data_IF_112005912343
#
_entry.id   IF_112005912343
#
_cell.length_a   1.000
_cell.length_b   1.000
_cell.length_c   1.000
_cell.angle_alpha   90.00
_cell.angle_beta   90.00
_cell.angle_gamma   90.00
#
_symmetry.space_group_name_H-M   'P 1'
#
loop_
_entity.id
_entity.type
_entity.pdbx_description
1 polymer ?
#
# COMPACT_ATOMS: atom_id res chain seq x y z
N UNK A 1 -12.73 19.79 -5.18
CA UNK A 1 -12.47 18.79 -5.05
C UNK A 1 -13.66 17.92 -5.45
N UNK A 2 -12.83 16.73 -6.63
CA UNK A 2 -13.85 15.56 -7.32
C UNK A 2 -13.19 14.13 -6.58
N UNK A 3 -14.10 13.49 -5.80
CA UNK A 3 -13.72 11.89 -5.23
C UNK A 3 -13.94 11.21 -6.57
N UNK A 4 -13.40 10.15 -6.88
CA UNK A 4 -13.30 9.20 -7.83
C UNK A 4 -13.69 8.09 -7.39
N UNK A 5 -14.88 7.17 -7.60
CA UNK A 5 -14.78 5.71 -7.77
C UNK A 5 -14.56 5.00 -8.44
N UNK A 6 -14.21 3.69 -8.45
CA UNK A 6 -13.43 3.02 -9.34
C UNK A 6 -14.50 2.70 -10.54
N UNK A 7 -14.35 2.97 -11.81
CA UNK A 7 -14.65 2.28 -12.95
C UNK A 7 -13.72 1.86 -13.76
N UNK A 8 -13.82 0.19 -14.24
CA UNK A 8 -12.36 -0.24 -15.48
C UNK A 8 -12.01 0.58 -16.10
N UNK A 9 -11.42 1.51 -16.45
CA UNK A 9 -10.81 2.42 -16.72
C UNK A 9 -9.29 1.52 -18.01
N UNK A 10 -9.37 1.06 -18.91
CA UNK A 10 -8.83 1.12 -19.95
C UNK A 10 -7.99 2.40 -20.21
N UNK A 11 -6.56 2.08 -20.93
CA UNK A 11 -5.69 3.56 -20.75
C UNK A 11 -5.98 4.25 -21.83
N UNK A 12 -7.20 3.92 -22.37
CA UNK A 12 -7.98 5.59 -23.01
C UNK A 12 -9.11 6.05 -22.05
N UNK A 13 -9.32 6.04 -21.22
CA UNK A 13 -10.37 6.79 -20.44
C UNK A 13 -10.00 7.83 -19.45
N UNK A 14 -8.58 7.89 -18.99
CA UNK A 14 -8.21 8.98 -18.06
C UNK A 14 -8.41 10.17 -18.57
N UNK A 15 -7.90 10.39 -19.94
CA UNK A 15 -7.84 11.62 -20.53
C UNK A 15 -8.82 12.45 -20.78
N UNK A 16 -9.82 11.96 -21.47
CA UNK A 16 -11.01 12.52 -22.03
C UNK A 16 -11.69 13.33 -20.97
N UNK A 17 -12.04 12.86 -19.79
CA UNK A 17 -12.72 13.20 -18.50
C UNK A 17 -11.86 14.32 -17.46
N UNK A 18 -10.48 14.91 -17.71
CA UNK A 18 -10.32 15.89 -17.26
C UNK A 18 -10.56 17.03 -17.76
N UNK A 19 -10.86 17.17 -19.39
CA UNK A 19 -11.27 18.24 -20.68
C UNK A 19 -12.44 18.42 -20.10
N UNK A 20 -13.16 18.29 -18.84
CA UNK A 20 -14.71 18.44 -18.94
C UNK A 20 -15.05 19.87 -17.93
N UNK A 21 -13.46 20.13 -17.30
CA UNK A 21 -13.79 20.87 -16.14
C UNK A 21 -13.06 22.85 -16.74
N UNK A 22 -13.86 24.14 -16.66
CA UNK A 22 -14.35 25.54 -17.11
C UNK A 22 -12.56 25.59 -16.60
N UNK A 23 -12.07 24.70 -15.13
CA UNK A 23 -10.96 26.02 -14.76
C UNK A 23 -9.83 24.38 -14.34
N UNK A 24 -8.44 24.75 -14.35
CA UNK A 24 -7.79 23.14 -14.54
C UNK A 24 -7.42 23.02 -12.68
N UNK A 25 -7.80 21.96 -11.92
CA UNK A 25 -7.44 21.70 -10.57
C UNK A 25 -6.13 22.28 -10.12
N UNK A 26 -5.90 22.51 -8.92
CA UNK A 26 -4.67 23.10 -8.38
C UNK A 26 -3.48 21.78 -7.95
N UNK A 27 -4.73 20.63 -7.87
CA UNK A 27 -3.74 19.57 -7.54
C UNK A 27 -5.08 18.41 -8.06
N UNK A 28 -4.69 17.20 -8.21
CA UNK A 28 -5.02 15.77 -8.56
C UNK A 28 -5.00 14.60 -7.71
N UNK A 29 -5.86 13.96 -6.67
CA UNK A 29 -5.67 12.98 -6.14
C UNK A 29 -6.10 11.56 -6.58
N UNK A 30 -5.43 10.72 -6.32
CA UNK A 30 -5.20 8.95 -6.95
C UNK A 30 -4.39 8.65 -8.21
N UNK A 31 -4.28 8.05 -9.08
CA UNK A 31 -5.34 6.81 -8.79
C UNK A 31 -4.79 6.06 -8.18
N UNK A 32 -5.21 4.41 -8.08
CA UNK A 32 -4.93 3.91 -7.18
C UNK A 32 -4.23 2.55 -8.31
N UNK A 33 -4.31 1.96 -9.49
CA UNK A 33 -2.91 1.56 -10.11
C UNK A 33 -1.70 1.73 -10.95
N UNK A 34 -0.44 1.48 -10.53
CA UNK A 34 0.33 1.96 -10.96
C UNK A 34 0.65 2.77 -12.40
N UNK A 35 -0.26 1.80 -13.38
CA UNK A 35 -0.65 1.72 -14.51
C UNK A 35 -1.36 3.27 -14.94
N UNK A 36 -2.78 3.44 -14.39
CA UNK A 36 -3.66 4.60 -14.24
C UNK A 36 -2.58 5.89 -14.00
N UNK A 37 -1.69 5.37 -12.94
CA UNK A 37 -0.70 6.48 -11.91
C UNK A 37 0.05 7.27 -13.73
N UNK A 38 0.77 6.42 -14.27
CA UNK A 38 1.49 6.56 -14.89
C UNK A 38 0.79 7.29 -16.43
N UNK A 39 -0.37 6.84 -16.65
CA UNK A 39 -1.15 7.93 -17.36
C UNK A 39 -1.82 8.92 -17.28
N UNK A 40 -2.03 9.29 -16.01
CA UNK A 40 -2.93 9.99 -15.19
C UNK A 40 -1.60 11.31 -14.87
N UNK A 41 -0.30 10.69 -14.96
CA UNK A 41 0.48 11.63 -14.90
C UNK A 41 1.34 12.05 -15.83
N UNK A 42 1.68 11.82 -16.77
CA UNK A 42 1.93 12.41 -17.89
C UNK A 42 1.09 13.58 -18.47
N UNK A 43 -0.16 13.69 -17.92
CA UNK A 43 -1.69 14.36 -18.09
C UNK A 43 -0.90 15.78 -17.38
N UNK A 44 -0.86 14.95 -15.88
CA UNK A 44 -0.52 16.13 -14.68
C UNK A 44 0.92 17.04 -14.98
N UNK A 45 1.94 16.22 -15.68
CA UNK A 45 3.47 16.76 -16.16
C UNK A 45 2.72 17.83 -17.20
N UNK A 46 2.01 17.81 -18.47
CA UNK A 46 1.62 18.53 -19.33
C UNK A 46 1.09 19.84 -18.30
N UNK A 47 0.06 19.69 -17.66
CA UNK A 47 -0.65 20.68 -17.10
C UNK A 47 0.33 21.59 -15.99
N UNK A 48 1.50 20.85 -16.06
CA UNK A 48 2.15 21.52 -14.42
C UNK A 48 1.45 21.10 -12.87
N UNK A 49 0.40 20.16 -12.98
CA UNK A 49 -0.48 19.90 -12.07
C UNK A 49 0.34 18.65 -10.85
N UNK A 50 0.58 19.18 -9.83
CA UNK A 50 0.84 18.17 -9.02
C UNK A 50 -0.35 16.94 -8.68
N UNK A 51 0.05 15.79 -8.88
CA UNK A 51 -0.43 14.15 -8.49
C UNK A 51 -0.27 14.40 -6.94
N UNK A 52 -1.33 13.38 -6.18
CA UNK A 52 -0.78 13.02 -4.82
C UNK A 52 -1.37 11.85 -4.70
N UNK A 53 -0.47 11.03 -4.67
CA UNK A 53 -0.28 9.49 -4.60
C UNK A 53 -0.52 8.69 -3.29
N UNK A 54 -1.74 8.55 -2.85
CA UNK A 54 -1.79 7.91 -1.37
C UNK A 54 -1.74 6.05 -1.09
N UNK A 55 -0.96 5.55 -1.86
CA UNK A 55 -1.53 3.91 -1.94
C UNK A 55 0.04 3.45 -2.44
N UNK A 56 0.17 1.89 -1.41
CA UNK A 56 1.24 1.40 -1.87
C UNK A 56 1.79 0.42 -3.06
N UNK A 57 2.64 1.69 -3.36
CA UNK A 57 3.52 0.71 -5.18
C UNK A 57 4.96 0.51 -5.13
N UNK A 58 5.56 -0.49 -6.36
CA UNK A 58 6.15 -0.71 -6.75
C UNK A 58 7.68 0.12 -6.09
N UNK A 59 8.17 1.77 -5.86
CA UNK A 59 8.72 2.65 -5.95
C UNK A 59 9.69 2.43 -7.45
N UNK A 60 10.71 3.26 -7.18
CA UNK A 60 11.39 3.97 -8.31
C UNK A 60 11.07 4.68 -9.19
N UNK A 61 9.58 5.23 -9.22
CA UNK A 61 8.99 6.64 -10.02
C UNK A 61 9.26 7.86 -9.61
N UNK A 62 9.96 9.03 -10.53
CA UNK A 62 9.74 10.23 -9.59
C UNK A 62 9.70 11.11 -10.63
N UNK A 63 8.69 12.33 -10.35
CA UNK A 63 8.13 13.10 -11.20
C UNK A 63 8.23 14.49 -10.40
N UNK A 64 8.40 15.51 -10.96
CA UNK A 64 8.57 16.81 -10.42
C UNK A 64 7.18 17.07 -9.65
N UNK A 65 5.90 16.20 -10.73
CA UNK A 65 4.67 16.63 -10.06
C UNK A 65 3.83 15.47 -9.36
N UNK A 66 4.84 14.22 -8.88
CA UNK A 66 4.20 13.32 -8.31
C UNK A 66 4.46 13.41 -7.12
N UNK A 67 3.45 13.34 -5.96
CA UNK A 67 4.02 13.53 -4.70
C UNK A 67 3.07 12.08 -3.82
N UNK A 68 4.20 11.11 -3.66
CA UNK A 68 4.08 10.11 -2.87
C UNK A 68 3.60 9.77 -1.30
N UNK A 69 2.58 9.62 -1.13
CA UNK A 69 2.45 9.38 0.74
C UNK A 69 2.12 7.92 0.30
N UNK A 70 2.95 7.10 0.00
CA UNK A 70 2.70 5.76 -0.52
C UNK A 70 3.93 4.87 0.24
N UNK A 71 3.85 3.69 0.72
CA UNK A 71 5.09 2.90 1.03
C UNK A 71 5.50 2.06 -0.37
N UNK A 72 6.60 1.90 -0.07
CA UNK A 72 7.41 1.29 -1.13
C UNK A 72 8.15 -0.06 -0.92
N UNK A 73 8.92 -0.71 -1.78
CA UNK A 73 9.01 -1.83 -1.27
C UNK A 73 9.84 -1.70 0.26
N UNK A 74 11.18 -0.79 0.40
CA UNK A 74 11.65 -0.82 1.74
C UNK A 74 10.86 -0.60 2.95
N UNK A 75 9.58 -0.03 2.57
CA UNK A 75 8.86 0.13 3.89
C UNK A 75 8.08 -0.76 3.85
N UNK A 76 7.81 -1.66 3.33
CA UNK A 76 7.15 -3.19 3.32
C UNK A 76 7.83 -4.13 3.93
N UNK A 77 8.86 -4.59 2.64
CA UNK A 77 9.36 -5.68 2.26
C UNK A 77 10.74 -5.56 3.03
N UNK A 78 11.33 -5.20 3.67
CA UNK A 78 13.04 -5.16 4.14
C UNK A 78 12.75 -5.04 5.53
N UNK A 79 11.72 -4.37 6.30
CA UNK A 79 11.06 -5.21 7.61
C UNK A 79 10.12 -6.39 7.74
N UNK A 80 9.60 -6.55 7.23
CA UNK A 80 8.54 -7.71 7.21
C UNK A 80 9.39 -9.51 6.87
N UNK A 81 10.34 -9.31 5.95
CA UNK A 81 11.12 -10.47 5.01
C UNK A 81 11.98 -10.96 6.49
N UNK A 82 12.49 -10.17 7.66
CA UNK A 82 13.44 -10.44 8.73
C UNK A 82 12.17 -10.74 9.40
N UNK A 83 11.04 -10.11 10.03
CA UNK A 83 10.27 -10.90 10.96
C UNK A 83 9.90 -11.91 10.40
N UNK A 84 9.71 -12.32 9.22
CA UNK A 84 8.91 -13.93 8.89
C UNK A 84 9.97 -14.68 9.24
N UNK A 85 11.02 -14.45 8.97
CA UNK A 85 12.20 -15.55 8.59
C UNK A 85 12.15 -15.56 10.37
N UNK A 86 12.04 -15.11 10.94
CA UNK A 86 12.72 -14.70 12.83
C UNK A 86 11.48 -15.62 13.21
N UNK A 87 10.24 -15.45 12.79
CA UNK A 87 9.14 -15.95 13.84
C UNK A 87 8.13 -17.34 13.05
N UNK A 88 8.88 -17.63 11.98
CA UNK A 88 7.88 -18.89 11.30
C UNK A 88 8.82 -19.42 10.28
N UNK A 89 10.15 -19.39 10.19
CA UNK A 89 11.16 -20.08 9.68
C UNK A 89 11.53 -19.10 8.24
N UNK A 90 12.32 -19.93 7.31
CA UNK A 90 13.18 -19.49 6.38
C UNK A 90 12.89 -19.72 5.11
N UNK A 91 12.41 -20.74 4.93
CA UNK A 91 11.17 -21.24 3.73
C UNK A 91 10.25 -20.02 3.35
N UNK A 92 10.36 -19.50 1.78
CA UNK A 92 8.84 -18.44 1.70
C UNK A 92 8.53 -18.94 -0.13
N UNK A 93 7.55 -18.92 -0.19
CA UNK A 93 6.65 -19.02 -1.58
C UNK A 93 6.24 -17.61 -1.54
N UNK A 94 5.86 -17.32 -3.03
CA UNK A 94 5.49 -16.17 -3.48
C UNK A 94 3.90 -16.18 -4.42
N UNK A 95 3.23 -15.45 -4.42
CA UNK A 95 2.08 -15.80 -5.00
C UNK A 95 1.36 -14.41 -5.26
N UNK A 96 1.50 -14.06 -6.22
CA UNK A 96 1.18 -12.66 -7.12
C UNK A 96 0.01 -12.05 -8.09
N UNK A 97 -0.08 -11.13 -8.18
CA UNK A 97 -1.08 -11.22 -9.56
C UNK A 97 -0.08 -10.51 -10.44
N UNK A 98 -0.42 -11.05 -11.82
CA UNK A 98 0.48 -11.57 -13.15
C UNK A 98 0.81 -9.18 -13.73
N UNK A 99 1.28 -8.37 -12.75
CA UNK A 99 1.49 -7.63 -13.44
C UNK A 99 2.41 -6.52 -13.02
N UNK A 100 2.82 -5.17 -12.95
CA UNK A 100 4.11 -4.98 -12.79
C UNK A 100 4.69 -4.81 -11.39
N UNK A 101 3.16 -4.65 -10.49
CA UNK A 101 3.51 -4.19 -9.21
C UNK A 101 4.06 -5.56 -8.20
N UNK A 102 3.51 -6.89 -8.45
CA UNK A 102 3.71 -7.78 -7.67
C UNK A 102 5.11 -8.35 -8.18
N UNK A 103 5.50 -8.19 -9.42
CA UNK A 103 6.58 -8.89 -10.14
C UNK A 103 8.04 -7.71 -9.42
N UNK A 104 7.83 -6.87 -9.46
CA UNK A 104 8.52 -5.55 -8.31
C UNK A 104 8.88 -6.02 -6.75
N UNK A 105 7.84 -6.36 -6.39
CA UNK A 105 7.46 -6.86 -5.02
C UNK A 105 7.89 -8.16 -4.76
N UNK A 106 8.38 -8.75 -6.05
CA UNK A 106 8.60 -10.21 -5.77
C UNK A 106 10.33 -10.29 -6.06
N UNK A 107 11.09 -9.50 -6.48
CA UNK A 107 12.41 -9.29 -6.52
C UNK A 107 13.00 -8.49 -5.41
N UNK A 108 12.01 -7.27 -4.76
CA UNK A 108 12.80 -7.32 -3.76
C UNK A 108 12.18 -8.04 -2.60
N UNK A 109 11.20 -9.11 -2.25
CA UNK A 109 11.08 -10.09 -1.31
C UNK A 109 12.14 -11.20 -1.73
N UNK A 110 12.73 -11.83 -2.83
CA UNK A 110 14.00 -12.53 -2.89
C UNK A 110 15.05 -12.17 -2.77
N UNK A 111 15.45 -10.43 -2.82
CA UNK A 111 16.73 -10.28 -2.65
C UNK A 111 16.43 -10.05 -0.75
N UNK A 112 15.89 -9.60 -0.49
CA UNK A 112 15.82 -9.52 1.07
C UNK A 112 15.62 -11.06 1.79
N UNK A 113 15.21 -11.85 1.36
CA UNK A 113 14.97 -13.37 1.74
C UNK A 113 16.85 -13.95 1.57
N UNK A 114 17.34 -13.53 0.36
CA UNK A 114 18.71 -13.68 0.49
C UNK A 114 19.64 -13.29 1.66
N UNK A 115 19.33 -11.86 1.59
CA UNK A 115 19.95 -10.99 2.57
C UNK A 115 19.91 -11.43 3.59
N UNK A 116 18.58 -12.23 4.31
CA UNK A 116 18.37 -13.03 5.53
C UNK A 116 18.76 -14.23 5.74
N UNK A 117 19.47 -14.91 5.06
CA UNK A 117 19.65 -16.54 5.07
C UNK A 117 18.51 -17.03 4.79
N UNK A 118 17.55 -16.73 4.07
CA UNK A 118 16.26 -17.84 3.66
C UNK A 118 16.14 -18.40 2.40
N UNK A 119 15.17 -18.87 2.09
CA UNK A 119 14.87 -19.66 0.34
C UNK A 119 14.11 -19.46 -0.11
N UNK A 120 13.70 -18.53 -1.11
CA UNK A 120 12.50 -18.90 -1.61
C UNK A 120 12.22 -19.91 -2.48
N UNK A 121 11.47 -20.80 -2.33
CA UNK A 121 11.14 -22.33 -2.52
C UNK A 121 9.97 -22.64 -3.90
N UNK A 122 9.18 -20.84 -4.28
CA UNK A 122 8.33 -21.35 -5.30
C UNK A 122 8.34 -19.63 -5.18
N UNK A 123 7.89 -19.46 -6.71
CA UNK A 123 6.99 -17.82 -7.39
C UNK A 123 6.23 -18.29 -8.29
N UNK A 124 4.85 -17.50 -8.30
CA UNK A 124 3.77 -18.39 -9.47
C UNK A 124 3.31 -16.72 -9.71
N UNK A 125 2.40 -16.43 -10.51
CA UNK A 125 2.13 -15.19 -10.44
C UNK A 125 0.72 -15.37 -11.75
N UNK A 126 -0.69 -15.24 -11.29
CA UNK A 126 -1.81 -15.47 -11.80
C UNK A 126 -2.57 -14.39 -12.35
N UNK A 127 -3.02 -14.35 -13.65
CA UNK A 127 -4.15 -13.31 -13.84
C UNK A 127 -5.37 -13.05 -12.68
N UNK A 128 -5.89 -11.94 -13.47
CA UNK A 128 -7.17 -11.74 -12.02
C UNK A 128 -8.32 -12.35 -12.69
N UNK A 129 -8.99 -12.78 -12.31
CA UNK A 129 -10.47 -13.18 -11.82
C UNK A 129 -10.22 -14.73 -11.93
N UNK A 130 -9.32 -15.28 -11.47
CA UNK A 130 -9.19 -16.70 -11.33
C UNK A 130 -9.59 -16.88 -9.80
N UNK A 131 -10.83 -18.37 -10.30
CA UNK A 131 -11.41 -19.08 -9.55
C UNK A 131 -11.30 -20.19 -8.68
N UNK A 132 -10.11 -21.04 -9.32
CA UNK A 132 -9.61 -22.68 -8.65
C UNK A 132 -8.09 -22.17 -8.24
N UNK A 133 -7.93 -21.92 -7.19
CA UNK A 133 -5.87 -22.45 -6.70
C UNK A 133 -6.09 -23.67 -6.25
N UNK A 134 -6.83 -24.81 -6.19
CA UNK A 134 -6.54 -25.99 -5.58
C UNK A 134 -5.38 -26.55 -5.95
N UNK A 135 -5.11 -26.01 -7.32
CA UNK A 135 -4.15 -26.75 -7.76
C UNK A 135 -2.22 -25.67 -7.72
N UNK A 136 -2.69 -24.76 -7.18
CA UNK A 136 -1.07 -23.72 -6.76
C UNK A 136 -0.97 -23.82 -4.83
N UNK A 137 -2.04 -24.24 -4.36
CA UNK A 137 -2.27 -24.67 -3.23
C UNK A 137 -1.76 -25.90 -3.34
N UNK A 138 -1.53 -27.04 -3.44
CA UNK A 138 -0.83 -28.24 -3.61
C UNK A 138 0.61 -28.16 -3.39
N UNK A 139 0.90 -27.08 -4.49
CA UNK A 139 2.04 -26.68 -4.88
C UNK A 139 3.04 -26.27 -3.50
N UNK A 140 2.15 -25.03 -3.07
CA UNK A 140 2.92 -24.37 -2.09
C UNK A 140 2.50 -25.18 -0.51
N UNK A 141 2.11 -26.48 -0.90
CA UNK A 141 2.50 -27.28 0.42
C UNK A 141 3.40 -28.08 0.15
N UNK A 142 3.83 -29.02 -0.93
CA UNK A 142 4.73 -29.90 -1.47
C UNK A 142 5.81 -28.84 -2.00
N UNK A 143 5.70 -27.53 -1.43
CA UNK A 143 7.32 -26.55 -1.44
C UNK A 143 7.76 -26.98 -0.09
N UNK A 144 7.24 -27.05 0.88
CA UNK A 144 7.84 -26.94 2.31
C UNK A 144 8.02 -25.67 2.79
N UNK A 145 7.36 -24.60 1.91
CA UNK A 145 7.73 -23.27 2.20
C UNK A 145 7.14 -23.21 3.48
N UNK A 146 7.64 -22.19 4.93
CA UNK A 146 6.82 -21.93 5.99
C UNK A 146 5.97 -20.16 5.06
N UNK A 147 6.43 -19.91 4.81
CA UNK A 147 6.17 -18.31 5.12
C UNK A 147 5.51 -17.91 3.42
N UNK A 148 4.12 -18.15 3.36
CA UNK A 148 3.61 -17.77 2.00
C UNK A 148 3.05 -15.68 2.09
N UNK A 149 4.25 -15.00 0.91
CA UNK A 149 3.88 -13.65 0.41
C UNK A 149 2.70 -13.69 -0.52
N UNK A 150 1.44 -12.85 0.27
CA UNK A 150 0.68 -12.91 -0.33
C UNK A 150 0.58 -11.78 -1.20
N UNK A 151 0.89 -11.56 -2.79
CA UNK A 151 0.60 -10.03 -3.18
C UNK A 151 -0.72 -9.97 -4.05
N UNK A 152 -1.59 -10.48 -4.11
CA UNK A 152 -2.98 -10.50 -4.27
C UNK A 152 -3.88 -9.35 -3.41
N UNK A 153 -4.33 -8.12 -3.26
CA UNK A 153 -4.98 -7.40 -3.03
C UNK A 153 -6.19 -7.39 -3.10
N UNK A 154 -7.34 -7.65 -2.84
CA UNK A 154 -8.83 -7.50 -3.07
C UNK A 154 -9.72 -8.87 -3.49
N UNK A 155 -10.30 -8.66 -4.14
CA UNK A 155 -11.44 -9.89 -4.40
C UNK A 155 -10.81 -11.55 -4.31
N UNK A 156 -9.63 -11.38 -5.20
CA UNK A 156 -9.16 -12.73 -5.18
C UNK A 156 -8.46 -13.71 -4.52
N UNK A 157 -7.24 -12.62 -4.00
CA UNK A 157 -6.54 -12.89 -2.77
C UNK A 157 -7.75 -13.45 -1.41
N UNK A 158 -8.91 -12.77 -1.59
CA UNK A 158 -9.82 -13.25 -0.75
C UNK A 158 -10.23 -14.59 -0.60
N UNK A 159 -10.08 -14.86 -2.13
CA UNK A 159 -10.91 -16.31 -2.98
C UNK A 159 -9.90 -17.36 -2.75
N UNK A 160 -8.69 -16.78 -2.38
CA UNK A 160 -7.17 -17.66 -2.44
C UNK A 160 -7.42 -18.05 -0.88
N UNK A 161 -7.45 -17.42 -0.24
CA UNK A 161 -7.50 -17.10 1.39
C UNK A 161 -8.47 -18.48 1.78
N UNK A 162 -9.62 -18.15 1.26
CA UNK A 162 -10.61 -19.38 1.80
C UNK A 162 -10.34 -20.61 1.24
N UNK A 163 -9.91 -20.69 0.15
CA UNK A 163 -9.19 -21.87 -0.77
C UNK A 163 -8.49 -22.70 0.61
N UNK A 164 -7.47 -22.13 0.43
CA UNK A 164 -6.10 -22.34 1.18
C UNK A 164 -6.35 -22.47 2.75
N UNK A 165 -7.30 -22.21 3.70
CA UNK A 165 -7.91 -22.41 4.86
C UNK A 165 -8.76 -23.67 5.02
N UNK A 166 -9.60 -23.71 3.55
CA UNK A 166 -10.42 -25.17 3.32
C UNK A 166 -9.40 -26.31 3.11
N UNK A 167 -8.66 -26.32 2.12
CA UNK A 167 -7.33 -27.51 2.11
C UNK A 167 -6.06 -27.38 3.37
N UNK A 168 -6.60 -26.56 4.64
CA UNK A 168 -6.03 -27.02 5.77
C UNK A 168 -4.27 -26.49 5.90
N UNK A 169 -4.31 -25.42 5.18
CA UNK A 169 -2.75 -25.10 4.75
C UNK A 169 -2.83 -24.08 6.33
N UNK A 170 -3.88 -23.38 6.76
CA UNK A 170 -4.02 -22.29 7.88
C UNK A 170 -2.17 -22.20 8.94
N UNK A 171 -2.81 -23.56 9.47
CA UNK A 171 -1.62 -23.58 10.41
C UNK A 171 -0.29 -24.45 9.80
N UNK A 172 -0.27 -24.64 9.12
CA UNK A 172 1.30 -25.25 8.59
C UNK A 172 1.88 -23.76 7.55
N UNK A 173 1.37 -22.82 6.74
CA UNK A 173 2.32 -22.20 6.34
C UNK A 173 1.39 -20.74 6.90
N UNK A 174 2.40 -19.60 7.17
CA UNK A 174 2.00 -18.46 7.59
C UNK A 174 1.94 -17.66 6.11
N UNK A 175 0.47 -16.89 6.32
CA UNK A 175 0.34 -15.76 5.28
C UNK A 175 0.70 -14.35 5.73
N UNK A 176 1.62 -13.93 4.84
CA UNK A 176 2.18 -12.59 5.00
C UNK A 176 1.22 -11.73 3.86
N UNK A 177 0.11 -11.13 3.90
CA UNK A 177 -0.85 -10.67 2.73
C UNK A 177 -0.23 -8.85 2.45
N UNK A 178 0.32 -8.53 1.80
CA UNK A 178 0.84 -7.47 0.94
C UNK A 178 -0.07 -6.41 0.36
N UNK A 179 0.03 -5.21 1.66
CA UNK A 179 -1.18 -4.24 1.14
C UNK A 179 -2.87 -4.76 1.75
N UNK A 180 -2.63 -5.52 2.37
CA UNK A 180 -4.09 -5.90 3.45
C UNK A 180 -4.25 -4.86 4.30
N UNK A 181 -5.66 -4.81 4.52
CA UNK A 181 -5.93 -3.59 5.47
C UNK A 181 -7.25 -4.12 5.97
N UNK A 182 -8.19 -3.12 6.65
CA UNK A 182 -9.25 -3.25 7.53
C UNK A 182 -10.37 -3.62 6.29
N UNK A 183 -10.04 -3.21 4.92
CA UNK A 183 -11.12 -3.84 4.25
C UNK A 183 -11.11 -5.51 3.97
N UNK A 184 -10.25 -5.94 4.36
CA UNK A 184 -10.17 -7.34 4.92
C UNK A 184 -11.28 -7.71 5.87
N UNK A 185 -11.49 -7.13 6.40
CA UNK A 185 -12.33 -7.95 7.85
C UNK A 185 -13.83 -7.38 7.62
N UNK A 186 -14.06 -6.67 6.09
CA UNK A 186 -15.72 -6.99 5.68
C UNK A 186 -15.41 -8.02 4.57
N UNK A 187 -14.95 -8.29 4.01
CA UNK A 187 -14.67 -9.41 3.12
C UNK A 187 -14.63 -10.37 3.85
N UNK A 188 -14.17 -11.04 4.65
CA UNK A 188 -13.81 -12.15 4.95
C UNK A 188 -14.35 -12.46 6.40
N UNK A 189 -14.52 -13.50 6.86
CA UNK A 189 -15.46 -14.13 8.46
C UNK A 189 -13.59 -13.67 9.19
N UNK A 190 -13.56 -13.50 10.54
CA UNK A 190 -12.45 -12.98 11.29
C UNK A 190 -11.88 -14.50 11.01
N UNK A 191 -12.77 -15.76 11.24
CA UNK A 191 -11.88 -17.11 11.71
C UNK A 191 -10.84 -17.28 9.96
N UNK A 192 -11.39 -16.77 8.92
CA UNK A 192 -10.52 -17.15 7.52
C UNK A 192 -9.26 -15.77 7.53
N UNK A 193 -9.34 -14.82 8.41
CA UNK A 193 -8.40 -13.86 8.76
C UNK A 193 -7.35 -13.89 9.35
N UNK A 194 -7.79 -14.89 10.60
CA UNK A 194 -6.91 -15.13 11.84
C UNK A 194 -5.47 -15.99 11.89
N UNK A 195 -4.61 -14.79 12.05
CA UNK A 195 -3.08 -14.96 12.15
C UNK A 195 -2.18 -14.39 10.93
N UNK A 196 -3.04 -14.02 9.63
CA UNK A 196 -2.45 -13.38 9.14
C UNK A 196 -1.82 -11.56 9.34
N UNK A 197 -0.65 -11.60 8.38
CA UNK A 197 0.18 -10.30 8.96
C UNK A 197 0.23 -9.97 7.73
N UNK A 198 0.48 -8.32 7.95
CA UNK A 198 0.78 -7.03 6.49
C UNK A 198 1.77 -6.62 7.76
N UNK A 199 2.77 -5.99 6.37
CA UNK A 199 3.05 -4.66 6.75
C UNK A 199 2.29 -3.25 6.40
N UNK A 200 2.01 -2.58 7.17
CA UNK A 200 1.49 -1.35 6.75
C UNK A 200 1.60 0.11 7.60
N UNK A 201 1.63 1.23 7.43
CA UNK A 201 1.89 2.38 8.07
C UNK A 201 0.75 3.21 8.38
N UNK A 202 -0.25 2.20 8.64
CA UNK A 202 -1.52 3.01 9.49
C UNK A 202 -2.44 1.45 9.67
N UNK A 203 -2.69 1.52 10.72
CA UNK A 203 -4.36 0.94 11.35
C UNK A 203 -5.08 1.67 12.41
N UNK A 204 -6.63 1.99 12.48
CA UNK A 204 -7.26 2.17 12.88
C UNK A 204 -7.09 1.80 14.72
N UNK A 205 -6.34 0.72 15.08
CA UNK A 205 -6.63 0.45 15.85
C UNK A 205 -5.49 0.84 17.19
N UNK A 206 -4.60 1.44 16.50
CA UNK A 206 -3.27 2.08 17.13
C UNK A 206 -3.65 3.00 18.25
N UNK A 207 -3.31 2.94 19.24
CA UNK A 207 -3.70 3.86 20.70
C UNK A 207 -2.44 5.67 20.45
N UNK A 208 -2.43 5.90 19.62
CA UNK A 208 -1.88 7.18 19.45
C UNK A 208 -2.55 8.16 19.20
N UNK A 209 -2.43 9.26 19.57
CA UNK A 209 -3.29 10.33 19.81
C UNK A 209 -3.71 11.17 18.70
N UNK A 210 -3.02 10.97 17.77
CA UNK A 210 -3.41 11.28 16.13
C UNK A 210 -4.07 9.78 15.51
N UNK A 211 -3.75 8.71 15.67
CA UNK A 211 -4.67 7.86 15.58
C UNK A 211 -6.22 8.07 15.87
N UNK A 212 -6.16 8.35 17.09
CA UNK A 212 -7.58 8.39 17.79
C UNK A 212 -8.73 9.58 17.43
N UNK A 213 -7.92 10.40 16.90
CA UNK A 213 -8.05 12.00 16.49
C UNK A 213 -8.69 11.34 15.26
N UNK A 214 -8.33 10.95 14.08
CA UNK A 214 -8.32 10.89 12.80
C UNK A 214 -9.94 9.87 12.73
N UNK A 215 -9.41 8.52 13.72
CA UNK A 215 -10.76 7.66 13.79
C UNK A 215 -12.17 8.68 14.15
N UNK A 216 -11.85 9.17 15.61
CA UNK A 216 -13.12 9.76 15.99
C UNK A 216 -13.53 10.65 14.83
N UNK A 217 -12.71 11.74 13.88
CA UNK A 217 -13.29 12.40 12.78
C UNK A 217 -13.98 11.68 11.27
N UNK A 218 -13.48 10.48 11.37
CA UNK A 218 -13.82 10.10 10.01
C UNK A 218 -15.34 9.55 10.82
N UNK A 219 -15.17 8.51 11.60
CA UNK A 219 -16.85 8.03 12.11
C UNK A 219 -17.52 9.28 12.36
N UNK A 220 -17.23 9.89 13.16
CA UNK A 220 -18.20 11.48 13.06
C UNK A 220 -19.11 11.78 11.67
N UNK A 221 -18.47 11.75 10.20
CA UNK A 221 -18.71 11.93 9.02
C UNK A 221 -19.45 11.18 8.07
N UNK A 222 -18.78 9.58 8.69
CA UNK A 222 -19.44 8.32 7.82
C UNK A 222 -19.92 7.46 8.60
N UNK A 223 -20.14 7.64 9.84
CA UNK A 223 -20.89 6.21 10.74
C UNK A 223 -19.53 5.68 11.69
N UNK A 224 -20.19 4.72 12.30
CA UNK A 224 -19.03 4.19 13.72
C UNK A 224 -18.67 3.06 12.84
N UNK A 225 -19.37 2.33 12.12
CA UNK A 225 -18.96 1.36 11.80
C UNK A 225 -18.18 1.70 9.98
N UNK A 226 -17.90 2.64 9.80
CA UNK A 226 -17.22 3.26 8.48
C UNK A 226 -15.29 2.33 8.51
N UNK A 227 -15.20 1.82 7.31
CA UNK A 227 -13.94 1.33 7.40
C UNK A 227 -13.30 1.86 6.77
N UNK A 228 -11.81 2.53 7.87
CA UNK A 228 -10.46 3.35 8.00
C UNK A 228 -9.15 2.70 7.81
N UNK A 229 -8.70 2.44 6.37
CA UNK A 229 -7.52 1.63 5.72
C UNK A 229 -6.40 2.96 6.00
N UNK A 230 -5.23 1.94 5.84
CA UNK A 230 -4.10 2.97 5.53
C UNK A 230 -4.26 3.98 4.20
N UNK A 231 -4.79 3.30 3.60
CA UNK A 231 -5.04 4.00 1.96
C UNK A 231 -5.93 6.00 2.47
N UNK A 232 -7.26 5.20 3.47
CA UNK A 232 -8.23 6.47 3.56
C UNK A 232 -7.26 7.68 4.48
N UNK A 233 -6.22 6.71 5.63
CA UNK A 233 -4.86 7.74 6.13
C UNK A 233 -4.14 8.66 5.17
N UNK A 234 -3.59 8.04 4.35
CA UNK A 234 -2.71 8.54 3.20
C UNK A 234 -3.02 9.83 2.34
N UNK A 235 -4.07 9.60 1.63
CA UNK A 235 -4.99 10.06 1.22
C UNK A 235 -5.86 11.88 1.66
N UNK A 236 -5.74 11.26 3.24
CA UNK A 236 -6.04 11.98 3.66
C UNK A 236 -4.78 13.19 4.49
N UNK A 237 -4.02 12.26 4.35
CA UNK A 237 -2.61 12.61 4.47
C UNK A 237 -1.97 14.21 3.77
N UNK A 238 -2.47 13.61 2.36
CA UNK A 238 -1.81 14.39 1.36
C UNK A 238 -2.92 15.77 1.28
N UNK A 239 -3.87 15.58 1.26
CA UNK A 239 -4.87 16.54 1.68
C UNK A 239 -4.50 17.45 2.77
N UNK A 240 -3.94 17.18 3.43
CA UNK A 240 -3.29 17.99 4.66
C UNK A 240 -2.33 18.54 4.35
N UNK A 241 -1.30 18.17 3.79
CA UNK A 241 -0.22 18.95 3.05
C UNK A 241 -0.49 19.84 2.44
N UNK A 242 -1.03 19.09 1.41
CA UNK A 242 -1.42 20.27 0.42
C UNK A 242 -2.31 21.20 0.80
N UNK A 243 -3.17 21.40 1.71
CA UNK A 243 -3.50 22.70 2.73
C UNK A 243 -2.56 23.37 3.58
N UNK A 244 -1.72 22.63 4.12
CA UNK A 244 -0.83 23.50 5.01
C UNK A 244 0.44 23.83 3.61
N UNK A 245 0.67 23.08 2.65
CA UNK A 245 1.44 24.19 1.57
C UNK A 245 0.75 25.42 1.15
N UNK A 246 -0.24 25.47 0.86
CA UNK A 246 -0.81 26.60 0.36
C UNK A 246 -0.47 28.21 1.25
N UNK A 247 -1.11 27.44 2.49
CA UNK A 247 -1.43 28.14 3.53
C UNK A 247 0.16 29.01 4.19
N UNK A 248 1.18 28.02 4.27
CA UNK A 248 2.49 28.40 4.34
C UNK A 248 2.71 29.30 3.29
N UNK A 249 2.39 29.37 2.02
CA UNK A 249 2.70 29.94 0.49
C UNK A 249 2.12 31.25 0.27
N UNK A 250 0.44 31.29 0.94
CA UNK A 250 -0.73 32.01 0.56
C UNK A 250 -0.65 32.58 -0.60
N UNK A 251 -0.86 30.66 -1.66
CA UNK A 251 -0.84 30.71 -3.11
C UNK A 251 -1.47 29.66 -3.38
N UNK A 252 -2.33 29.70 -4.82
CA UNK A 252 -2.74 28.38 -5.44
C UNK A 252 -2.04 28.54 -6.74
N UNK A 253 -0.66 29.01 -6.60
CA UNK A 253 0.62 29.08 -7.99
C UNK A 253 1.44 27.22 -7.63
N UNK A 254 0.86 26.63 -8.11
CA UNK A 254 1.05 25.25 -8.28
C UNK A 254 2.73 24.72 -8.30
N UNK A 255 3.62 25.58 -8.37
CA UNK A 255 5.45 25.74 -8.13
C UNK A 255 5.34 25.95 -6.79
N UNK A 256 4.91 27.36 -6.47
CA UNK A 256 4.97 27.34 -5.26
C UNK A 256 4.69 26.40 -4.04
N UNK A 257 3.61 25.68 -4.51
CA UNK A 257 2.96 24.72 -3.66
C UNK A 257 3.83 23.35 -3.89
N UNK A 258 4.52 22.96 -4.72
CA UNK A 258 5.69 21.96 -5.01
C UNK A 258 6.68 21.96 -4.18
N UNK A 259 7.22 23.40 -3.85
CA UNK A 259 8.51 23.61 -3.67
C UNK A 259 8.00 23.65 -1.62
N UNK A 260 6.80 23.95 -1.60
CA UNK A 260 6.44 24.17 -0.05
C UNK A 260 6.24 22.40 0.64
N UNK A 261 5.38 21.46 -0.35
CA UNK A 261 5.34 20.18 0.26
C UNK A 261 6.97 19.87 0.15
N UNK A 262 8.16 19.97 -0.51
CA UNK A 262 9.33 19.18 0.22
C UNK A 262 9.72 19.82 1.48
N UNK A 263 9.90 18.57 2.30
CA UNK A 263 10.40 18.84 3.61
C UNK A 263 9.62 19.14 4.74
N UNK A 264 8.18 19.22 4.24
CA UNK A 264 7.17 19.58 4.88
C UNK A 264 6.60 18.43 5.56
N UNK A 265 6.30 18.69 7.00
CA UNK A 265 6.37 17.35 8.00
C UNK A 265 4.76 17.53 8.66
N UNK A 266 4.07 16.76 9.33
CA UNK A 266 3.00 16.47 9.60
C UNK A 266 2.76 15.36 10.73
N UNK A 267 2.09 14.95 12.16
CA UNK A 267 1.95 14.29 12.98
C UNK A 267 0.46 13.68 12.07
N UNK A 268 0.57 12.97 11.72
CA UNK A 268 -0.86 11.80 11.29
C UNK A 268 -0.50 10.50 11.25
N UNK A 269 -2.08 9.35 11.33
CA UNK A 269 -2.15 8.34 11.43
C UNK A 269 -1.09 7.90 12.50
N UNK A 270 0.25 7.01 12.36
CA UNK A 270 1.00 6.86 13.21
C UNK A 270 2.39 7.12 14.07
N UNK A 271 1.94 8.57 13.83
CA UNK A 271 3.50 9.41 14.09
C UNK A 271 3.74 10.70 13.00
N UNK A 272 4.62 11.25 14.00
CA UNK A 272 5.85 11.96 12.49
C UNK A 272 6.04 11.25 11.43
N UNK A 273 5.39 12.08 10.05
CA UNK A 273 5.47 11.87 8.96
C UNK A 273 6.67 13.21 7.50
N UNK A 274 7.19 12.83 6.92
CA UNK A 274 8.01 13.85 6.23
C UNK A 274 8.02 13.61 4.68
N UNK A 275 7.26 14.34 3.70
CA UNK A 275 7.82 14.82 2.56
C UNK A 275 9.14 15.19 2.29
N UNK A 276 10.05 13.87 1.70
CA UNK A 276 11.08 14.32 1.28
C UNK A 276 11.12 14.87 -0.28
N UNK A 277 12.79 15.18 -0.89
CA UNK A 277 12.88 16.29 -1.34
C UNK A 277 12.72 15.19 -2.96
N UNK A 278 12.45 13.77 -3.29
CA UNK A 278 12.49 12.66 -4.17
C UNK A 278 11.14 12.67 -4.03
N UNK A 279 9.89 13.94 -3.41
CA UNK A 279 8.46 13.05 -3.24
C UNK A 279 8.07 11.80 -3.15
N UNK A 280 8.97 11.26 -1.61
CA UNK A 280 8.41 10.33 -1.55
C UNK A 280 8.38 10.73 0.70
N UNK A 281 7.79 9.48 1.13
CA UNK A 281 7.19 10.14 2.30
C UNK A 281 8.34 9.18 3.11
N UNK A 282 9.18 9.77 4.02
CA UNK A 282 9.63 9.35 5.71
C UNK A 282 8.27 8.60 6.24
N UNK A 283 7.99 7.23 6.23
CA UNK A 283 7.01 6.46 7.07
C UNK A 283 7.19 5.79 8.44
N UNK A 284 5.88 5.86 9.28
CA UNK A 284 6.47 4.26 10.23
C UNK A 284 5.76 3.85 10.02
N UNK A 285 6.18 2.16 10.30
CA UNK A 285 6.16 1.04 9.21
C UNK A 285 5.56 0.43 10.53
N UNK A 286 4.79 -0.72 10.81
CA UNK A 286 4.17 -1.76 11.54
C UNK A 286 4.39 -2.72 10.63
N UNK A 287 4.16 -3.76 11.50
CA UNK A 287 4.04 -5.18 11.35
C UNK A 287 2.46 -5.49 12.16
N UNK A 288 1.59 -5.58 11.48
CA UNK A 288 0.38 -5.91 11.94
C UNK A 288 -0.28 -7.34 11.58
N UNK A 289 -1.16 -7.66 12.50
CA UNK A 289 -1.81 -9.03 12.57
C UNK A 289 -3.45 -9.13 12.56
N UNK A 290 -4.08 -10.04 11.59
CA UNK A 290 -5.14 -9.99 12.72
C UNK A 290 -5.58 -11.31 13.41
N UNK A 291 -6.36 -10.56 14.48
CA UNK A 291 -6.46 -11.21 15.77
C UNK A 291 -8.16 -11.51 16.59
N UNK A 292 -8.69 -12.38 16.92
CA UNK A 292 -9.91 -11.63 17.01
C UNK A 292 -11.01 -10.65 16.34
N UNK A 293 -11.15 -10.75 15.14
CA UNK A 293 -11.69 -10.06 13.78
C UNK A 293 -11.06 -8.67 14.36
N UNK A 294 -10.19 -8.05 14.64
CA UNK A 294 -9.25 -6.64 14.45
C UNK A 294 -8.24 -7.08 13.57
N UNK A 295 -7.72 -5.65 13.41
CA UNK A 295 -6.42 -5.58 12.47
C UNK A 295 -5.67 -4.61 14.04
N UNK A 296 -4.67 -5.48 14.41
CA UNK A 296 -3.72 -4.90 15.39
C UNK A 296 -2.76 -4.97 15.62
N UNK A 297 -1.74 -4.42 16.36
CA UNK A 297 0.10 -4.43 15.96
C UNK A 297 0.27 -5.27 16.67
N UNK A 298 1.31 -5.86 15.80
CA UNK A 298 2.14 -6.81 16.44
C UNK A 298 3.44 -6.26 16.71
N UNK A 299 3.91 -5.33 16.09
CA UNK A 299 5.21 -4.90 16.10
C UNK A 299 5.39 -3.28 15.57
N UNK A 300 6.27 -2.11 16.31
CA UNK A 300 6.04 -0.83 15.99
C UNK A 300 7.67 -1.08 15.02
N UNK A 301 7.82 -0.73 13.96
CA UNK A 301 9.18 -0.85 13.11
C UNK A 301 9.74 0.85 13.28
N UNK A 302 8.80 1.44 13.63
CA UNK A 302 9.31 2.62 13.46
C UNK A 302 9.38 3.69 12.49
N UNK A 303 10.33 4.43 12.03
CA UNK A 303 10.45 5.41 11.11
C UNK A 303 11.11 4.75 9.84
N UNK A 304 11.26 4.79 9.00
CA UNK A 304 11.81 4.53 7.90
C UNK A 304 12.12 5.19 7.13
N UNK A 305 12.91 5.31 6.17
CA UNK A 305 13.61 6.44 5.21
C UNK A 305 13.98 5.50 4.18
N UNK A 306 13.14 5.48 3.09
CA UNK A 306 13.87 4.50 2.13
C UNK A 306 14.55 4.98 0.63
N UNK A 307 15.06 4.19 -0.06
CA UNK A 307 16.18 4.96 -0.91
C UNK A 307 15.30 5.67 -1.55
N UNK A 308 16.54 6.98 -2.32
CA UNK A 308 16.22 7.86 -3.25
C UNK A 308 15.35 7.22 -4.52
N UNK A 309 14.21 7.66 -4.31
CA UNK A 309 13.40 7.15 -5.54
C UNK A 309 13.21 8.09 -7.08
N UNK A 310 14.60 8.63 -7.16
CA UNK A 310 15.00 9.29 -8.20
C UNK A 310 15.88 8.29 -9.07
N UNK A 311 16.42 6.91 -8.15
CA UNK A 311 17.16 6.31 -8.87
C UNK A 311 16.15 5.23 -8.96
N UNK A 312 16.04 4.36 -10.12
CA UNK A 312 15.64 3.22 -10.92
C UNK A 312 15.91 2.54 -9.93
N UNK A 313 14.77 1.73 -8.88
CA UNK A 313 15.92 0.72 -7.70
C UNK A 313 16.00 -0.44 -8.65
N UNK A 314 17.49 -0.76 -9.29
CA UNK A 314 18.15 -1.78 -10.09
C UNK A 314 17.94 -2.98 -9.08
N UNK A 315 16.53 -3.74 -9.90
CA UNK A 315 15.88 -4.77 -9.11
C UNK A 315 16.02 -5.32 -10.98
#
# INVERSE_FOLDING_TARGET
MVLFTPLPFSKVGCIPFYRKYSTWPVALLGPVSSDEREAVLKVCTAFKTPLLYGISYEGGSYNHYLFCYSPVPDHMIKPLVPYMNQNFGNSFYILGYDYLWPHKMSEAIKQTVGNTGGTVVGTEFTPFGVKDYSEIIKRIEQSGAKNLMLIMPGPDGYNFIKQFNREGLKNKVQIAAIAADEAYLEALPPQELEGIITPVHFISSVDKPETLAFVKKHQQMYGEDSIITYSTESHYGLMMMLAEAIKKTGSLDKEKIISSLEGLELTIGNGKVQMRDDHHMNLNMLIAGFHNGQLVMAEDIGNIVPEDQRKRAEY
#
